data_IF_865192466527
#
_entry.id   IF_865192466527
#
_cell.length_a   1.000
_cell.length_b   1.000
_cell.length_c   1.000
_cell.angle_alpha   90.00
_cell.angle_beta   90.00
_cell.angle_gamma   90.00
#
_symmetry.space_group_name_H-M   'P 1'
#
loop_
_entity.id
_entity.type
_entity.pdbx_description
1 polymer ?
#
# COMPACT_ATOMS: atom_id res chain seq x y z
N UNK A 1 -38.83 -12.47 -13.82
CA UNK A 1 -38.36 -11.65 -14.55
C UNK A 1 -37.21 -11.39 -13.99
N UNK A 2 -35.93 -11.12 -14.36
CA UNK A 2 -34.73 -10.74 -13.62
C UNK A 2 -34.33 -9.28 -14.66
N UNK A 3 -34.86 -8.72 -14.09
CA UNK A 3 -34.00 -7.09 -14.60
C UNK A 3 -33.00 -7.38 -14.55
N UNK A 4 -32.40 -7.14 -15.83
CA UNK A 4 -31.29 -6.87 -16.21
C UNK A 4 -30.75 -5.65 -15.80
N UNK A 5 -30.53 -5.17 -14.95
CA UNK A 5 -29.31 -4.09 -14.52
C UNK A 5 -28.85 -3.66 -15.50
N UNK A 6 -29.18 -2.29 -16.14
CA UNK A 6 -28.26 -1.76 -17.36
C UNK A 6 -26.90 -0.87 -16.92
N UNK A 7 -26.40 -1.60 -16.93
CA UNK A 7 -24.79 -1.63 -16.52
C UNK A 7 -24.16 -0.04 -17.50
N UNK A 8 -23.63 1.12 -16.10
CA UNK A 8 -23.20 2.13 -16.79
C UNK A 8 -22.81 1.76 -17.82
N UNK A 9 -22.45 2.37 -19.12
CA UNK A 9 -21.18 2.19 -20.00
C UNK A 9 -19.88 2.87 -19.85
N UNK A 10 -19.98 3.98 -18.72
CA UNK A 10 -18.46 4.15 -18.38
C UNK A 10 -17.88 2.97 -17.13
N UNK A 11 -18.66 2.30 -16.34
CA UNK A 11 -18.39 1.23 -15.60
C UNK A 11 -18.12 -0.10 -16.45
N UNK A 12 -18.49 -0.15 -17.55
CA UNK A 12 -18.28 -1.16 -18.82
C UNK A 12 -17.33 -0.77 -19.40
N UNK A 13 -16.76 0.52 -20.11
CA UNK A 13 -15.69 1.06 -20.33
C UNK A 13 -14.30 0.51 -19.54
N UNK A 14 -14.48 1.44 -17.86
CA UNK A 14 -13.30 0.92 -17.02
C UNK A 14 -13.24 -0.92 -16.68
N UNK A 15 -14.11 -1.50 -17.24
CA UNK A 15 -13.80 -3.19 -16.57
C UNK A 15 -13.40 -3.41 -18.09
N UNK A 16 -13.31 -2.98 -19.12
CA UNK A 16 -12.74 -3.34 -20.72
C UNK A 16 -11.16 -2.91 -20.18
N UNK A 17 -11.42 -1.51 -19.61
CA UNK A 17 -9.72 -1.35 -19.91
C UNK A 17 -9.08 -1.99 -18.88
N UNK A 18 -9.29 -3.00 -18.06
CA UNK A 18 -8.88 -3.09 -16.75
C UNK A 18 -7.69 -4.64 -17.44
N UNK A 19 -6.50 -4.56 -17.70
CA UNK A 19 -6.37 -6.38 -18.06
C UNK A 19 -5.02 -6.70 -17.10
N UNK A 20 -5.11 -6.61 -15.45
CA UNK A 20 -4.61 -7.63 -14.62
C UNK A 20 -5.07 -6.47 -13.35
N UNK A 21 -4.82 -7.84 -12.35
CA UNK A 21 -5.00 -7.11 -10.80
C UNK A 21 -4.00 -8.19 -10.33
N UNK A 22 -3.36 -6.71 -9.47
CA UNK A 22 -2.32 -7.03 -8.57
C UNK A 22 -2.07 -6.67 -7.13
N UNK A 23 -0.71 -6.41 -6.89
CA UNK A 23 -0.17 -6.16 -5.69
C UNK A 23 0.12 -4.99 -5.70
N UNK A 24 1.11 -4.04 -5.11
CA UNK A 24 2.10 -3.35 -4.81
C UNK A 24 2.21 -2.83 -3.23
N UNK A 25 3.76 -2.84 -2.85
CA UNK A 25 3.85 -2.17 -2.22
C UNK A 25 3.71 -0.60 -1.94
N UNK A 26 2.34 0.15 -1.07
CA UNK A 26 2.66 1.54 -1.45
C UNK A 26 3.46 2.59 -0.21
N UNK A 27 4.29 1.53 0.20
CA UNK A 27 5.38 1.83 1.36
C UNK A 27 7.14 1.81 0.93
N UNK A 28 7.30 1.24 -0.76
CA UNK A 28 8.06 0.72 -1.00
C UNK A 28 8.99 2.03 -2.02
N UNK A 29 10.34 2.52 -2.18
CA UNK A 29 10.19 4.04 -2.45
C UNK A 29 10.46 3.75 -4.31
N UNK A 30 10.78 2.17 -5.23
CA UNK A 30 10.62 2.36 -6.38
C UNK A 30 9.58 2.43 -7.43
N UNK A 31 8.65 2.32 -6.40
CA UNK A 31 7.30 2.56 -7.57
C UNK A 31 6.64 3.65 -6.41
N UNK A 32 7.06 4.67 -6.76
CA UNK A 32 6.15 6.12 -6.43
C UNK A 32 4.73 5.94 -7.40
N UNK A 33 4.20 6.04 -6.86
CA UNK A 33 2.28 6.29 -7.30
C UNK A 33 2.97 7.87 -7.39
N UNK A 34 2.87 8.49 -8.51
CA UNK A 34 2.69 9.37 -9.12
C UNK A 34 1.30 9.73 -9.07
N UNK A 35 0.18 10.55 -9.13
CA UNK A 35 -1.11 11.00 -9.20
C UNK A 35 -1.37 12.74 -10.21
N UNK A 36 -0.71 13.10 -11.19
CA UNK A 36 -0.33 14.11 -12.26
C UNK A 36 -2.44 14.81 -12.22
N UNK A 37 -3.37 13.65 -12.05
CA UNK A 37 -5.00 13.72 -12.38
C UNK A 37 -5.64 14.00 -10.90
N UNK A 38 -5.07 13.89 -9.98
CA UNK A 38 -5.61 14.35 -8.63
C UNK A 38 -5.40 15.83 -8.98
N UNK A 39 -6.11 16.88 -9.11
CA UNK A 39 -6.28 17.80 -8.79
C UNK A 39 -6.81 18.67 -7.10
N UNK A 40 -6.82 17.32 -6.10
CA UNK A 40 -6.71 17.84 -5.13
C UNK A 40 -5.56 17.80 -3.69
N UNK A 41 -5.45 18.58 -3.42
CA UNK A 41 -4.10 18.31 -2.71
C UNK A 41 -4.26 17.12 -1.78
N UNK A 42 -3.29 16.72 -1.20
CA UNK A 42 -3.07 15.84 -0.33
C UNK A 42 -3.73 16.44 1.62
N UNK A 43 -4.86 15.70 1.78
CA UNK A 43 -4.55 16.48 3.09
C UNK A 43 -4.57 15.45 4.16
N UNK A 44 -3.72 16.09 5.36
CA UNK A 44 -3.52 15.46 6.58
C UNK A 44 -4.54 14.80 7.25
N UNK A 45 -5.30 15.62 7.66
CA UNK A 45 -6.67 15.33 8.13
C UNK A 45 -7.65 14.23 7.52
N UNK A 46 -7.21 14.35 6.83
CA UNK A 46 -8.20 13.11 5.57
C UNK A 46 -7.62 11.71 5.63
N UNK A 47 -6.40 12.04 5.40
CA UNK A 47 -5.17 10.57 5.47
C UNK A 47 -5.19 10.00 6.93
N UNK A 48 -5.46 10.91 7.78
CA UNK A 48 -5.30 10.67 9.73
C UNK A 48 -6.67 9.74 9.44
N UNK A 49 -8.08 10.44 9.24
CA UNK A 49 -9.19 9.79 9.39
C UNK A 49 -9.69 8.61 8.56
N UNK A 50 -8.62 8.28 7.40
CA UNK A 50 -8.53 7.08 6.73
C UNK A 50 -7.76 5.79 6.96
N UNK A 51 -6.20 6.63 8.08
CA UNK A 51 -5.42 5.89 9.19
C UNK A 51 -6.77 4.86 9.62
N UNK A 52 -7.27 6.03 10.62
CA UNK A 52 -7.65 5.49 12.34
C UNK A 52 -9.02 4.59 11.16
N UNK A 53 -10.20 4.77 10.45
CA UNK A 53 -11.08 3.56 9.58
C UNK A 53 -9.85 2.70 9.17
N UNK A 54 -8.88 2.38 8.87
CA UNK A 54 -8.40 1.24 8.04
C UNK A 54 -8.03 0.22 9.54
N UNK A 55 -7.63 0.80 10.61
CA UNK A 55 -7.30 0.38 11.60
C UNK A 55 -8.75 -0.48 12.57
N UNK A 56 -9.03 0.31 12.46
CA UNK A 56 -10.83 0.29 13.23
C UNK A 56 -11.15 -1.06 12.49
N UNK A 57 -11.69 -0.98 10.91
CA UNK A 57 -12.45 -1.90 10.17
C UNK A 57 -11.97 -3.08 9.50
N UNK A 58 -10.02 -2.74 9.52
CA UNK A 58 -9.13 -3.18 9.09
C UNK A 58 -8.40 -3.39 7.86
N UNK A 59 -7.68 -3.98 7.57
CA UNK A 59 -6.94 -3.40 5.79
C UNK A 59 -7.79 -4.54 5.32
N UNK A 60 -8.39 -4.02 4.32
CA UNK A 60 -9.47 -4.89 3.40
C UNK A 60 -8.78 -4.17 1.87
N UNK A 61 -7.31 -4.42 2.16
CA UNK A 61 -6.22 -4.11 1.31
C UNK A 61 -6.74 -4.75 -0.40
N UNK A 62 -7.13 -5.73 -0.52
CA UNK A 62 -7.66 -6.33 -1.45
C UNK A 62 -9.38 -6.64 -2.29
N UNK A 63 -10.00 -5.80 -1.67
CA UNK A 63 -11.14 -5.68 -1.65
C UNK A 63 -11.99 -4.93 -2.42
N UNK A 64 -12.43 -5.11 -4.07
CA UNK A 64 -12.71 -4.31 -5.13
C UNK A 64 -12.68 -2.95 -4.69
N UNK A 65 -13.24 -2.82 -4.20
CA UNK A 65 -13.96 -1.01 -3.85
C UNK A 65 -12.41 -0.64 -2.81
N UNK A 66 -11.48 -0.75 -2.63
CA UNK A 66 -10.53 -0.45 -2.04
C UNK A 66 -8.91 -0.48 -2.91
N UNK A 67 -9.27 -0.78 -3.96
CA UNK A 67 -8.25 -0.72 -5.45
C UNK A 67 -8.02 0.42 -5.46
N UNK A 68 -6.24 0.17 -6.05
CA UNK A 68 -6.14 1.49 -6.63
C UNK A 68 -5.90 1.31 -8.11
N UNK A 69 -6.52 1.89 -8.77
CA UNK A 69 -6.34 2.39 -10.77
C UNK A 69 -5.18 2.39 -10.91
N UNK A 70 -4.11 2.06 -11.70
CA UNK A 70 -3.15 1.89 -11.99
C UNK A 70 -2.58 2.42 -13.48
N UNK A 71 -2.53 3.06 -14.27
CA UNK A 71 -2.27 3.34 -15.60
C UNK A 71 -0.49 2.30 -15.95
N UNK A 72 -0.61 1.50 -16.61
CA UNK A 72 0.82 0.97 -17.11
C UNK A 72 0.32 0.08 -18.44
N UNK A 73 1.13 0.58 -19.19
CA UNK A 73 1.39 -0.35 -20.29
C UNK A 73 1.36 -2.03 -20.59
N UNK A 74 0.59 -2.85 -20.78
CA UNK A 74 0.87 -4.31 -21.03
C UNK A 74 2.31 -4.84 -20.98
N UNK A 75 3.32 -4.25 -22.44
CA UNK A 75 4.31 -4.34 -22.48
C UNK A 75 5.14 -4.24 -21.04
N UNK A 76 4.95 -3.76 -20.23
CA UNK A 76 6.28 -3.29 -19.21
C UNK A 76 5.71 -4.29 -18.10
N UNK A 77 4.85 -5.32 -17.95
CA UNK A 77 4.83 -6.13 -16.81
C UNK A 77 4.77 -7.75 -17.32
N UNK A 78 5.91 -8.05 -16.78
CA UNK A 78 5.76 -9.51 -16.33
C UNK A 78 4.28 -10.67 -17.01
N UNK A 79 4.65 -11.38 -18.63
CA UNK A 79 3.15 -11.81 -18.69
C UNK A 79 2.55 -12.70 -17.19
N UNK A 80 3.52 -13.64 -16.88
CA UNK A 80 3.12 -14.71 -15.41
C UNK A 80 2.85 -13.56 -14.61
N UNK A 81 2.71 -12.18 -13.95
CA UNK A 81 2.47 -11.65 -13.32
C UNK A 81 0.88 -11.15 -13.52
N UNK A 82 0.44 -11.39 -15.02
CA UNK A 82 -0.79 -10.78 -15.50
C UNK A 82 -2.01 -11.66 -14.98
N UNK A 83 -3.14 -11.35 -14.22
CA UNK A 83 -4.11 -11.85 -13.39
C UNK A 83 -5.31 -11.55 -13.78
N UNK A 84 -5.77 -11.99 -14.53
CA UNK A 84 -7.67 -11.40 -14.95
C UNK A 84 -8.49 -11.67 -14.30
N UNK A 85 -8.45 -13.09 -13.25
CA UNK A 85 -9.22 -13.52 -12.50
C UNK A 85 -9.05 -13.02 -10.94
N UNK A 86 -10.91 -11.71 -11.12
CA UNK A 86 -10.63 -11.02 -9.49
C UNK A 86 -10.55 -12.30 -8.42
N UNK A 87 -11.22 -13.44 -8.42
CA UNK A 87 -11.11 -14.19 -7.54
C UNK A 87 -9.98 -15.00 -7.50
N UNK A 88 -8.78 -14.76 -7.84
CA UNK A 88 -7.85 -15.75 -7.65
C UNK A 88 -6.83 -14.41 -6.54
N UNK A 89 -6.14 -14.92 -5.55
CA UNK A 89 -5.03 -13.68 -4.94
C UNK A 89 -4.28 -12.81 -5.97
N UNK A 90 -4.62 -11.81 -5.86
CA UNK A 90 -3.29 -11.09 -6.73
C UNK A 90 -2.26 -11.31 -6.66
N UNK A 91 -1.81 -11.55 -7.87
CA UNK A 91 0.24 -11.74 -7.36
C UNK A 91 0.77 -10.37 -7.39
N UNK A 92 1.98 -10.11 -6.90
CA UNK A 92 2.51 -8.79 -7.03
C UNK A 92 3.06 -8.43 -8.28
N UNK A 93 2.81 -7.63 -8.50
CA UNK A 93 3.33 -6.00 -9.47
C UNK A 93 4.53 -6.45 -10.21
N UNK A 94 4.61 -7.10 -11.45
CA UNK A 94 6.54 -7.41 -11.67
C UNK A 94 6.63 -7.39 -12.79
N UNK A 95 7.61 -5.65 -13.17
CA UNK A 95 7.95 -5.35 -14.51
C UNK A 95 9.14 -6.21 -14.90
N UNK A 96 8.67 -6.08 -16.12
CA UNK A 96 10.07 -7.08 -17.38
C UNK A 96 11.07 -6.37 -16.92
N UNK A 97 11.87 -7.33 -16.83
CA UNK A 97 13.66 -6.63 -17.21
C UNK A 97 13.75 -5.74 -18.41
N UNK A 98 14.59 -4.35 -17.81
CA UNK A 98 14.97 -3.56 -18.71
C UNK A 98 13.55 -2.77 -18.91
N UNK A 99 12.33 -2.87 -18.13
CA UNK A 99 11.71 -1.80 -18.04
C UNK A 99 12.08 0.07 -17.65
N UNK A 100 12.13 0.98 -17.90
CA UNK A 100 12.53 2.46 -17.62
C UNK A 100 11.71 3.03 -16.62
N UNK A 101 10.36 2.26 -16.19
CA UNK A 101 9.43 2.79 -15.03
C UNK A 101 9.85 3.19 -14.14
N UNK A 102 10.13 4.35 -13.90
CA UNK A 102 10.50 4.56 -11.89
C UNK A 102 8.95 5.01 -11.56
N UNK A 103 7.90 5.39 -12.03
CA UNK A 103 6.86 5.59 -11.72
C UNK A 103 5.77 5.04 -12.45
N UNK A 104 4.75 5.01 -11.21
CA UNK A 104 3.40 4.49 -11.61
C UNK A 104 2.30 5.52 -11.38
N UNK A 105 1.71 6.16 -12.99
CA UNK A 105 0.33 6.59 -13.13
C UNK A 105 -0.58 6.19 -12.09
N UNK A 106 -1.06 7.01 -10.92
CA UNK A 106 -2.37 6.43 -9.97
C UNK A 106 -3.32 7.48 -10.38
N UNK A 107 -4.39 7.10 -10.80
CA UNK A 107 -5.52 7.49 -11.13
C UNK A 107 -6.85 7.93 -9.50
N UNK A 108 -6.17 7.36 -8.99
CA UNK A 108 -6.08 7.63 -7.38
C UNK A 108 -5.66 7.11 -6.29
N UNK A 109 -6.32 7.83 -4.92
CA UNK A 109 -5.59 6.55 -3.51
C UNK A 109 -4.23 7.31 -3.17
N UNK A 110 -4.04 8.45 -3.10
CA UNK A 110 -3.13 9.33 -2.96
C UNK A 110 -3.30 9.70 -1.30
N UNK A 111 -4.93 9.65 -0.51
CA UNK A 111 -4.58 9.75 0.66
C UNK A 111 -4.57 8.17 1.36
N UNK A 112 -5.32 7.25 0.64
CA UNK A 112 -4.45 5.68 1.29
C UNK A 112 -3.58 5.41 1.41
N UNK A 113 -2.45 5.57 0.03
CA UNK A 113 -1.10 5.84 0.60
C UNK A 113 -0.41 6.42 1.51
N UNK A 114 -0.54 7.73 1.51
CA UNK A 114 -0.21 8.44 3.28
C UNK A 114 -0.63 7.86 4.04
N UNK A 115 -2.15 7.22 4.25
CA UNK A 115 -2.34 6.65 5.26
C UNK A 115 -2.15 5.47 5.92
N UNK A 116 -1.71 4.47 4.91
CA UNK A 116 -0.82 3.54 4.57
C UNK A 116 0.93 3.56 5.46
N UNK A 117 1.30 4.81 4.60
CA UNK A 117 2.97 5.14 5.51
C UNK A 117 2.56 5.62 6.58
N UNK A 118 1.31 6.54 7.00
CA UNK A 118 1.12 6.53 8.62
C UNK A 118 0.87 5.24 9.18
N UNK A 119 0.59 4.51 9.07
CA UNK A 119 0.42 3.11 9.58
C UNK A 119 2.20 2.20 10.07
N UNK A 120 1.95 1.86 9.08
CA UNK A 120 3.63 1.86 8.95
C UNK A 120 4.51 2.50 9.94
N UNK A 121 4.45 3.82 9.35
CA UNK A 121 5.50 4.80 10.57
C UNK A 121 5.36 4.39 12.22
N UNK A 122 3.95 4.24 11.93
CA UNK A 122 3.87 3.72 13.86
C UNK A 122 3.69 2.29 13.92
N UNK A 123 3.57 1.58 13.20
CA UNK A 123 3.54 0.19 13.45
C UNK A 123 5.92 0.33 13.64
N UNK A 124 6.55 0.55 13.10
CA UNK A 124 8.10 0.76 13.19
C UNK A 124 8.26 1.46 14.60
N UNK A 125 7.53 2.27 14.77
CA UNK A 125 8.00 3.08 16.28
C UNK A 125 7.53 2.09 17.39
N UNK A 126 6.36 1.57 17.22
CA UNK A 126 5.93 0.50 18.31
C UNK A 126 6.82 -0.53 18.57
N UNK A 127 7.48 -1.33 17.06
CA UNK A 127 8.00 -2.32 17.06
C UNK A 127 9.40 -1.78 17.70
N UNK A 128 9.98 -0.72 17.75
CA UNK A 128 11.23 -0.26 18.20
C UNK A 128 11.27 0.16 19.87
N UNK A 129 9.85 1.11 20.20
CA UNK A 129 9.72 0.57 21.84
C UNK A 129 9.75 -0.20 22.49
N UNK A 130 8.99 -1.60 21.68
CA UNK A 130 8.87 -2.83 22.45
C UNK A 130 10.49 -3.62 22.32
N UNK A 131 11.32 -3.53 21.44
CA UNK A 131 13.18 -3.74 21.36
C UNK A 131 13.39 -3.22 22.54
N UNK A 132 13.24 -1.80 22.59
CA UNK A 132 13.82 -1.02 23.79
C UNK A 132 13.55 -1.42 25.16
N UNK A 133 12.20 -1.72 25.77
CA UNK A 133 11.62 -2.31 26.58
C UNK A 133 12.00 -3.57 27.00
N UNK A 134 12.03 -4.44 26.12
CA UNK A 134 13.07 -5.96 26.26
C UNK A 134 14.19 -5.72 26.85
N UNK A 135 14.73 -5.10 25.82
CA UNK A 135 16.40 -4.64 26.37
C UNK A 135 16.57 -4.52 27.47
N UNK A 136 16.13 -3.11 27.92
CA UNK A 136 16.03 -3.02 29.99
C UNK A 136 15.67 -3.61 30.53
N UNK A 137 14.50 -4.69 30.40
CA UNK A 137 14.21 -5.61 31.26
C UNK A 137 15.07 -6.54 31.17
N UNK A 138 15.84 -6.83 30.08
CA UNK A 138 16.25 -8.25 30.60
C UNK A 138 18.10 -7.66 31.30
N UNK A 139 18.64 -6.63 31.02
CA UNK A 139 19.34 -5.59 31.66
C UNK A 139 18.85 -5.83 33.34
N UNK A 140 18.37 -5.66 33.37
CA UNK A 140 17.37 -5.56 34.76
C UNK A 140 17.50 -7.39 35.17
N UNK A 141 17.04 -8.05 34.69
CA UNK A 141 17.00 -9.85 35.10
C UNK A 141 18.27 -10.03 35.63
N UNK A 142 19.90 -9.52 34.01
CA UNK A 142 20.91 -9.77 34.63
C UNK A 142 21.67 -9.01 36.21
N UNK A 143 20.99 -7.89 36.42
CA UNK A 143 21.32 -7.14 37.60
C UNK A 143 20.69 -7.35 38.96
N UNK A 144 19.90 -8.47 39.27
CA UNK A 144 19.39 -9.13 40.25
C UNK A 144 20.55 -9.80 41.03
N UNK A 145 20.26 -9.73 42.67
CA UNK A 145 21.28 -10.01 43.04
C UNK A 145 20.38 -11.75 43.54
N UNK A 146 21.35 -12.53 43.98
CA UNK A 146 21.16 -13.99 44.27
C UNK A 146 19.99 -14.01 45.55
N UNK A 147 19.14 -13.49 45.74
CA UNK A 147 18.35 -13.62 47.22
C UNK A 147 16.48 -14.12 46.72
N UNK A 148 16.06 -14.85 47.71
CA UNK A 148 14.73 -14.79 47.33
C UNK A 148 13.90 -13.71 46.93
N UNK A 149 14.02 -13.17 47.62
CA UNK A 149 13.35 -11.64 46.87
C UNK A 149 12.63 -11.26 45.36
N UNK A 150 14.41 -11.59 45.01
CA UNK A 150 14.87 -11.21 43.76
C UNK A 150 14.88 -12.51 43.02
N UNK A 151 14.51 -13.40 43.48
CA UNK A 151 14.22 -14.67 42.57
C UNK A 151 12.58 -14.86 41.83
N UNK A 152 11.44 -14.16 42.54
CA UNK A 152 10.27 -14.09 42.61
C UNK A 152 10.29 -13.06 41.44
N UNK A 153 10.92 -11.38 41.48
CA UNK A 153 10.84 -10.67 41.24
C UNK A 153 11.91 -10.79 39.20
N UNK A 154 12.38 -11.66 39.18
CA UNK A 154 13.44 -12.20 38.29
C UNK A 154 11.97 -12.93 37.36
N UNK A 155 11.36 -13.84 37.91
CA UNK A 155 10.02 -14.83 37.13
C UNK A 155 9.48 -14.00 37.12
N UNK A 156 8.55 -12.68 37.98
CA UNK A 156 7.60 -11.38 37.29
C UNK A 156 8.14 -11.05 35.27
N UNK A 157 9.99 -10.65 35.67
CA UNK A 157 10.02 -9.81 34.97
C UNK A 157 10.23 -10.73 33.67
N UNK A 158 10.92 -11.88 34.12
CA UNK A 158 10.89 -13.29 32.84
C UNK A 158 9.04 -13.20 32.00
N UNK A 159 8.27 -13.42 32.37
CA UNK A 159 7.24 -13.05 32.30
C UNK A 159 6.70 -12.27 31.54
N UNK A 160 7.13 -10.76 31.50
CA UNK A 160 6.56 -9.84 30.93
C UNK A 160 7.71 -10.07 29.61
N UNK A 161 8.44 -10.00 29.89
CA UNK A 161 9.94 -10.39 28.60
C UNK A 161 8.92 -11.24 27.28
N UNK A 162 8.62 -12.38 28.18
CA UNK A 162 7.60 -12.93 27.22
C UNK A 162 6.56 -12.45 26.61
N UNK A 163 5.61 -11.76 27.49
CA UNK A 163 5.02 -11.11 26.58
C UNK A 163 4.96 -10.32 25.83
N UNK A 164 6.08 -9.47 25.73
CA UNK A 164 6.24 -8.20 25.29
C UNK A 164 7.07 -8.91 23.74
N UNK A 165 7.54 -10.20 23.79
CA UNK A 165 8.44 -10.65 22.68
C UNK A 165 6.71 -11.29 22.15
N UNK A 166 6.20 -11.86 22.50
CA UNK A 166 4.63 -12.18 22.16
C UNK A 166 3.95 -10.80 20.94
N UNK A 167 3.92 -10.01 21.97
CA UNK A 167 3.51 -8.63 21.11
C UNK A 167 4.43 -8.11 20.24
N UNK A 168 5.55 -8.18 20.19
CA UNK A 168 6.98 -7.84 19.10
C UNK A 168 6.80 -8.53 17.84
N UNK A 169 6.82 -10.25 17.99
CA UNK A 169 6.49 -11.04 17.21
C UNK A 169 4.87 -10.40 15.90
N UNK A 170 4.02 -10.55 16.85
CA UNK A 170 2.74 -9.85 16.44
C UNK A 170 2.42 -8.79 15.51
N UNK A 171 3.35 -7.30 16.38
CA UNK A 171 3.76 -6.53 15.35
C UNK A 171 4.68 -6.54 13.98
N UNK A 172 5.44 -8.02 14.18
CA UNK A 172 6.60 -7.76 13.05
C UNK A 172 5.61 -8.78 11.57
N UNK A 173 5.01 -9.91 12.12
CA UNK A 173 4.05 -10.55 11.45
C UNK A 173 3.30 -9.36 10.74
N UNK A 174 2.47 -8.34 11.38
CA UNK A 174 1.64 -7.30 10.45
C UNK A 174 2.42 -6.81 9.55
N UNK A 175 3.81 -6.67 10.19
CA UNK A 175 4.45 -5.30 9.41
C UNK A 175 4.67 -5.75 7.22
N UNK A 176 4.88 -6.72 7.27
CA UNK A 176 4.83 -7.43 5.97
C UNK A 176 3.89 -6.85 5.13
N UNK A 177 2.69 -7.31 5.87
CA UNK A 177 1.26 -7.08 5.29
C UNK A 177 0.91 -5.53 4.99
N UNK A 178 1.44 -4.47 6.03
CA UNK A 178 0.78 -3.34 6.38
C UNK A 178 0.92 -2.24 4.44
N UNK A 179 2.09 -2.83 4.08
CA UNK A 179 2.51 -1.87 2.84
C UNK A 179 1.83 -2.45 1.05
N UNK A 180 1.20 -3.60 1.56
CA UNK A 180 0.89 -4.74 0.52
C UNK A 180 -0.53 -4.12 0.15
N UNK A 181 -0.69 -3.39 -1.03
CA UNK A 181 -2.09 -3.11 -1.68
C UNK A 181 -2.64 -3.54 -2.82
N UNK A 182 -3.99 -4.38 -2.89
CA UNK A 182 -4.34 -4.58 -4.08
C UNK A 182 -4.27 -3.32 -5.59
N UNK A 183 -4.11 -3.22 -6.51
CA UNK A 183 -4.26 -2.32 -7.77
C UNK A 183 -5.23 -3.06 -8.58
N UNK A 184 -5.56 -2.30 -9.69
CA UNK A 184 -6.25 -2.55 -10.67
C UNK A 184 -5.18 -1.83 -11.96
N UNK A 185 -4.84 -2.88 -12.68
CA UNK A 185 -4.12 -2.33 -13.88
C UNK A 185 -5.01 -1.99 -15.24
N UNK A 186 -4.47 -0.33 -15.91
CA UNK A 186 -4.91 -0.11 -16.78
C UNK A 186 -4.51 0.04 -18.03
N UNK A 187 -4.91 -0.71 -19.21
CA UNK A 187 -3.93 -0.23 -20.44
C UNK A 187 -4.25 1.16 -21.01
N UNK A 188 -2.74 1.92 -20.94
CA UNK A 188 -3.02 3.57 -21.59
C UNK A 188 -3.75 3.61 -22.49
N UNK A 189 -3.80 2.83 -23.49
CA UNK A 189 -4.66 2.99 -24.48
C UNK A 189 -5.91 2.81 -24.70
N UNK A 190 -6.81 1.95 -23.57
CA UNK A 190 -8.00 1.78 -23.37
C UNK A 190 -7.95 2.81 -22.39
N UNK A 191 -7.80 3.67 -21.34
CA UNK A 191 -7.66 4.62 -20.52
C UNK A 191 -8.45 5.65 -20.74
N UNK A 192 -8.06 6.22 -21.90
CA UNK A 192 -8.28 7.40 -22.72
C UNK A 192 -9.72 7.42 -22.69
N UNK A 193 -10.90 6.20 -23.09
CA UNK A 193 -11.47 6.53 -23.32
C UNK A 193 -12.33 6.40 -21.98
N UNK A 194 -12.00 5.75 -20.65
CA UNK A 194 -12.69 6.09 -19.78
C UNK A 194 -12.59 7.45 -18.66
N UNK A 195 -11.14 8.09 -18.81
CA UNK A 195 -10.52 9.27 -18.44
C UNK A 195 -10.58 10.68 -19.79
N UNK A 196 -11.23 11.20 -20.35
CA UNK A 196 -10.59 11.70 -21.51
C UNK A 196 -10.09 12.98 -21.12
N UNK A 197 -9.69 13.62 -19.79
CA UNK A 197 -8.96 14.49 -19.36
C UNK A 197 -7.81 13.83 -19.25
N UNK A 198 -7.66 13.35 -19.61
CA UNK A 198 -5.96 12.25 -19.96
C UNK A 198 -5.33 12.51 -20.99
N UNK A 199 -6.13 13.51 -21.73
CA UNK A 199 -5.24 13.43 -23.49
C UNK A 199 -4.57 14.86 -23.44
N UNK A 200 -5.26 15.97 -22.77
CA UNK A 200 -4.80 17.41 -22.14
C UNK A 200 -3.48 17.33 -21.70
N UNK A 201 -3.26 16.67 -21.07
CA UNK A 201 -1.92 16.94 -19.99
C UNK A 201 -0.92 16.04 -20.86
N UNK A 202 -1.20 14.98 -21.69
CA UNK A 202 -0.24 14.49 -22.67
C UNK A 202 0.79 15.26 -23.86
N UNK A 203 -0.38 16.17 -24.30
CA UNK A 203 -0.19 17.14 -25.43
C UNK A 203 0.41 18.20 -25.50
N UNK A 204 0.40 18.99 -23.98
CA UNK A 204 1.19 19.96 -23.87
C UNK A 204 2.31 19.98 -22.93
N UNK A 205 2.69 18.93 -23.35
CA UNK A 205 4.58 18.84 -23.24
C UNK A 205 4.98 18.77 -24.47
N UNK A 206 4.67 18.92 -25.63
CA UNK A 206 5.67 18.47 -26.88
C UNK A 206 6.00 20.46 -27.65
N UNK A 207 5.68 21.25 -26.94
CA UNK A 207 5.63 22.32 -27.28
C UNK A 207 6.45 23.75 -26.62
N UNK A 208 7.25 23.48 -25.62
CA UNK A 208 8.06 24.12 -24.79
C UNK A 208 9.58 23.67 -25.11
N UNK A 209 9.62 22.87 -26.30
CA UNK A 209 11.21 23.26 -26.61
C UNK A 209 11.03 24.11 -28.08
N UNK A 210 10.88 25.63 -27.81
CA UNK A 210 11.76 26.30 -29.11
C UNK A 210 11.15 27.75 -28.63
N UNK A 211 12.30 28.41 -28.19
CA UNK A 211 12.53 29.73 -28.48
C UNK A 211 14.18 30.17 -27.91
N UNK A 212 14.64 30.44 -28.95
CA UNK A 212 16.45 31.26 -28.51
C UNK A 212 15.79 32.29 -28.53
N UNK A 213 16.39 33.13 -27.50
CA UNK A 213 17.62 34.62 -27.54
C UNK A 213 17.42 34.65 -26.05
#
# INVERSE_FOLDING_TARGET
MKMLACIDPTEKAKQEAIFSYNTVDLTNPPLILHNPYNQRPLSKLRSKKLRNALIQEGLRVFSSENRIMVVISPSDVEEGCITSDLMAPPAPLCLKEGSQLTELTNLGGQHRQDAVCLIKAENDRQIKQLKGSISAKVKLVKGLPATDKARQRKSELENEIEALKLQLSLRESSKELVGTWGVMLLDPGESYVVFPAHKRSLSGRKDQRRAPY
#
